data_IF_935390268055
#
_entry.id   IF_935390268055
#
_cell.length_a   1.000
_cell.length_b   1.000
_cell.length_c   1.000
_cell.angle_alpha   90.00
_cell.angle_beta   90.00
_cell.angle_gamma   90.00
#
_symmetry.space_group_name_H-M   'P 1'
#
loop_
_entity.id
_entity.type
_entity.pdbx_description
1 polymer ?
#
# COMPACT_ATOMS: atom_id res chain seq x y z
N UNK A 1 -2.87 12.14 -3.32
CA UNK A 1 -4.45 12.92 -3.56
C UNK A 1 -4.04 14.10 -4.41
N UNK A 2 -3.15 14.84 -4.20
CA UNK A 2 -2.91 16.13 -4.67
C UNK A 2 -3.82 16.09 -6.20
N UNK A 3 -3.91 15.20 -7.12
CA UNK A 3 -4.35 15.52 -8.31
C UNK A 3 -6.12 15.07 -8.00
N UNK A 4 -6.44 15.02 -7.38
CA UNK A 4 -8.41 14.56 -7.21
C UNK A 4 -8.55 15.98 -6.13
N UNK A 5 -8.00 16.76 -5.65
CA UNK A 5 -8.57 17.77 -4.63
C UNK A 5 -7.89 18.75 -5.30
N UNK A 6 -6.85 18.88 -6.46
CA UNK A 6 -6.56 20.45 -6.84
C UNK A 6 -6.63 19.97 -8.51
N UNK A 7 -7.64 19.18 -9.33
CA UNK A 7 -7.87 19.18 -10.35
C UNK A 7 -8.50 20.36 -11.14
N UNK A 8 -8.12 20.25 -12.53
CA UNK A 8 -9.00 21.31 -13.58
C UNK A 8 -9.47 20.92 -14.22
N UNK A 9 -11.00 20.92 -14.10
CA UNK A 9 -11.60 20.31 -15.48
C UNK A 9 -11.74 20.56 -16.54
N UNK A 10 -10.68 20.23 -17.49
CA UNK A 10 -10.85 21.15 -19.32
C UNK A 10 -12.02 20.21 -19.99
N UNK A 11 -11.84 19.30 -20.13
CA UNK A 11 -13.47 19.39 -20.53
C UNK A 11 -14.87 17.62 -19.81
N UNK A 12 -15.50 18.69 -19.92
CA UNK A 12 -16.89 17.41 -19.55
C UNK A 12 -17.38 17.89 -18.11
N UNK A 13 -18.60 17.62 -18.08
CA UNK A 13 -18.69 18.36 -16.70
C UNK A 13 -18.37 18.16 -15.13
N UNK A 14 -17.83 19.11 -14.59
CA UNK A 14 -17.66 19.26 -13.42
C UNK A 14 -18.20 18.07 -12.17
N UNK A 15 -19.26 18.22 -11.77
CA UNK A 15 -20.26 17.37 -11.16
C UNK A 15 -19.62 15.71 -11.30
N UNK A 16 -20.41 15.59 -12.54
CA UNK A 16 -19.63 14.07 -12.23
C UNK A 16 -18.35 13.91 -12.14
N UNK A 17 -17.34 14.44 -12.51
CA UNK A 17 -16.22 14.08 -12.68
C UNK A 17 -15.91 14.51 -10.95
N UNK A 18 -16.41 15.37 -10.34
CA UNK A 18 -16.32 15.40 -8.46
C UNK A 18 -16.71 13.93 -8.43
N UNK A 19 -18.01 13.96 -8.02
CA UNK A 19 -18.55 12.66 -8.26
C UNK A 19 -18.16 11.11 -8.22
N UNK A 20 -17.41 11.20 -9.54
CA UNK A 20 -16.25 9.72 -10.22
C UNK A 20 -15.28 10.04 -8.79
N UNK A 21 -14.44 11.14 -8.31
CA UNK A 21 -13.29 11.48 -7.62
C UNK A 21 -13.92 11.09 -5.94
N UNK A 22 -15.06 11.15 -5.69
CA UNK A 22 -15.77 11.33 -4.52
C UNK A 22 -15.44 9.54 -4.21
N UNK A 23 -15.69 8.77 -4.73
CA UNK A 23 -15.82 7.53 -4.40
C UNK A 23 -13.99 6.64 -4.14
N UNK A 24 -12.88 7.76 -5.13
CA UNK A 24 -11.78 7.00 -4.55
C UNK A 24 -11.09 8.17 -3.90
N UNK A 25 -11.95 9.00 -3.30
CA UNK A 25 -11.04 9.73 -1.83
C UNK A 25 -11.59 9.44 -0.69
N UNK A 26 -13.48 8.73 -0.76
CA UNK A 26 -13.65 7.48 0.17
C UNK A 26 -12.41 6.29 0.69
N UNK A 27 -11.97 5.54 -0.83
CA UNK A 27 -11.18 4.20 -0.19
C UNK A 27 -10.09 4.99 0.21
N UNK A 28 -9.80 6.07 -0.05
CA UNK A 28 -7.99 6.53 0.12
C UNK A 28 -8.09 7.14 1.39
N UNK A 29 -9.27 7.59 1.88
CA UNK A 29 -8.69 8.06 3.39
C UNK A 29 -9.52 6.64 4.03
N UNK A 30 -9.48 6.02 3.90
CA UNK A 30 -9.69 4.26 5.11
C UNK A 30 -9.01 3.87 4.85
N UNK A 31 -8.34 4.09 3.39
CA UNK A 31 -6.68 2.71 3.31
C UNK A 31 -5.51 3.77 3.66
N UNK A 32 -5.59 4.76 4.13
CA UNK A 32 -4.70 5.90 4.42
C UNK A 32 -3.74 5.44 5.42
N UNK A 33 -4.71 5.23 6.77
CA UNK A 33 -3.78 4.94 8.11
C UNK A 33 -3.50 3.73 7.78
N UNK A 34 -4.12 2.75 7.24
CA UNK A 34 -3.05 1.26 7.24
C UNK A 34 -1.97 1.40 6.25
N UNK A 35 -1.67 2.39 5.14
CA UNK A 35 -0.52 2.63 4.60
C UNK A 35 0.39 3.38 5.53
N UNK A 36 0.48 4.02 6.21
CA UNK A 36 1.29 4.50 6.79
C UNK A 36 1.79 3.98 7.80
N UNK A 37 0.49 2.92 8.53
CA UNK A 37 0.98 2.13 9.30
C UNK A 37 1.75 1.39 9.29
N UNK A 38 1.81 0.91 8.06
CA UNK A 38 2.46 -0.67 7.50
C UNK A 38 3.92 0.02 7.03
N UNK A 39 4.24 1.47 6.50
CA UNK A 39 5.15 2.00 6.22
C UNK A 39 6.63 1.32 7.08
N UNK A 40 7.79 0.91 6.66
CA UNK A 40 9.20 0.70 7.44
C UNK A 40 9.34 1.95 7.84
N UNK A 41 9.58 2.05 9.28
CA UNK A 41 10.32 2.73 10.05
C UNK A 41 11.63 3.20 9.95
N UNK A 42 12.72 2.31 9.55
CA UNK A 42 13.64 2.50 9.66
C UNK A 42 14.34 1.44 8.56
N UNK A 43 15.56 1.46 7.60
CA UNK A 43 16.56 0.35 7.42
C UNK A 43 16.66 -0.61 8.14
N UNK A 44 16.52 -0.32 9.22
CA UNK A 44 16.76 -1.75 10.51
C UNK A 44 15.99 -2.56 9.99
N UNK A 45 14.66 -2.09 10.26
CA UNK A 45 13.47 -3.08 10.31
C UNK A 45 13.74 -3.82 8.58
N UNK A 46 13.65 -3.22 7.72
CA UNK A 46 13.48 -3.66 6.46
C UNK A 46 15.12 -5.13 6.48
N UNK A 47 15.86 -4.79 6.89
CA UNK A 47 16.59 -5.74 7.29
C UNK A 47 16.58 -6.76 8.17
N UNK A 48 16.10 -6.68 8.99
CA UNK A 48 14.94 -7.97 9.94
C UNK A 48 14.14 -8.46 9.41
N UNK A 49 13.15 -7.46 8.60
CA UNK A 49 12.37 -8.77 7.35
C UNK A 49 13.01 -9.79 6.75
N UNK A 50 13.82 -9.01 5.72
CA UNK A 50 14.82 -9.70 5.08
C UNK A 50 15.82 -11.10 5.45
N UNK A 51 15.81 -10.80 7.31
CA UNK A 51 16.47 -11.92 7.78
C UNK A 51 15.15 -13.14 8.33
N UNK A 52 14.55 -12.62 9.25
CA UNK A 52 12.92 -13.68 9.12
C UNK A 52 12.90 -14.35 8.09
N UNK A 53 12.55 -13.71 6.88
CA UNK A 53 12.45 -14.42 5.79
C UNK A 53 13.25 -15.06 5.21
N UNK A 54 14.31 -15.10 5.08
CA UNK A 54 15.97 -16.16 4.80
C UNK A 54 15.52 -17.41 5.94
N UNK A 55 15.50 -16.79 7.29
CA UNK A 55 15.28 -17.74 8.28
C UNK A 55 14.11 -18.78 8.03
N UNK A 56 12.73 -18.64 8.16
CA UNK A 56 11.45 -19.16 7.39
C UNK A 56 11.59 -19.95 6.15
N UNK A 57 12.39 -19.52 5.34
CA UNK A 57 12.70 -20.42 3.94
C UNK A 57 13.65 -21.37 3.89
N UNK A 58 14.83 -21.32 5.06
CA UNK A 58 15.63 -22.14 5.30
C UNK A 58 14.40 -23.53 6.47
N UNK A 59 13.95 -23.15 7.07
CA UNK A 59 13.04 -23.90 7.87
C UNK A 59 11.91 -24.60 6.90
N UNK A 60 11.39 -24.42 5.85
CA UNK A 60 10.78 -24.96 5.25
C UNK A 60 11.04 -25.81 4.33
N UNK A 61 12.53 -25.64 3.77
CA UNK A 61 13.21 -26.24 2.82
C UNK A 61 13.84 -27.50 3.59
N UNK A 62 14.45 -27.43 4.91
CA UNK A 62 14.74 -28.46 5.61
C UNK A 62 13.90 -29.10 6.09
N UNK A 63 12.47 -28.88 6.44
CA UNK A 63 10.94 -30.11 6.31
C UNK A 63 10.78 -30.57 4.94
N UNK A 64 11.15 -29.97 3.95
CA UNK A 64 10.93 -30.61 3.16
C UNK A 64 11.90 -32.43 2.19
N UNK A 65 12.67 -32.15 2.85
CA UNK A 65 13.90 -32.74 3.19
C UNK A 65 13.85 -34.08 3.82
N UNK A 66 12.90 -34.23 4.70
CA UNK A 66 12.06 -35.21 5.62
C UNK A 66 11.31 -36.18 5.54
N UNK A 67 10.60 -36.25 3.83
CA UNK A 67 9.76 -36.67 3.62
C UNK A 67 10.09 -37.47 2.13
#
# INVERSE_FOLDING_TARGET
MEIIENHLVLFGDEKKISEYFYFYRKIWKDMKSKVESNRFKSIEEIRRGINNLKKLRSLINGEKATF
#
